data_IF_406744083361
#
_entry.id   IF_406744083361
#
_cell.length_a   1.000
_cell.length_b   1.000
_cell.length_c   1.000
_cell.angle_alpha   90.00
_cell.angle_beta   90.00
_cell.angle_gamma   90.00
#
_symmetry.space_group_name_H-M   'P 1'
#
loop_
_entity.id
_entity.type
_entity.pdbx_description
1 polymer ?
#
# COMPACT_ATOMS: atom_id res chain seq x y z
N UNK A 1 -24.65 2.78 23.49
CA UNK A 1 -24.75 4.32 23.21
C UNK A 1 -25.11 5.13 24.61
N UNK A 2 -23.57 5.83 24.79
CA UNK A 2 -23.65 6.94 25.98
C UNK A 2 -24.09 8.29 25.90
N UNK A 3 -24.36 9.15 26.85
CA UNK A 3 -25.24 10.03 26.58
C UNK A 3 -24.52 10.84 28.05
N UNK A 4 -23.51 12.32 27.72
CA UNK A 4 -23.29 12.59 28.83
C UNK A 4 -23.58 13.96 28.73
N UNK A 5 -24.34 14.35 30.14
CA UNK A 5 -24.89 16.17 30.03
C UNK A 5 -24.16 16.46 31.20
N UNK A 6 -23.60 17.23 30.76
CA UNK A 6 -22.70 18.49 32.07
C UNK A 6 -23.50 19.17 32.61
N UNK A 7 -23.65 18.74 34.02
CA UNK A 7 -24.96 19.54 34.45
C UNK A 7 -26.33 18.93 35.06
N UNK A 8 -26.52 18.27 33.92
CA UNK A 8 -28.02 17.38 33.76
C UNK A 8 -28.72 18.07 32.92
N UNK A 9 -28.28 18.94 32.11
CA UNK A 9 -29.12 19.40 30.99
C UNK A 9 -28.87 19.17 29.81
N UNK A 10 -29.80 18.56 29.01
CA UNK A 10 -29.81 17.97 27.81
C UNK A 10 -29.37 18.37 26.62
N UNK A 11 -30.01 19.57 26.74
CA UNK A 11 -29.34 20.31 25.18
C UNK A 11 -27.97 20.87 24.74
N UNK A 12 -27.29 20.47 25.81
CA UNK A 12 -25.79 20.53 25.98
C UNK A 12 -25.13 19.19 25.66
N UNK A 13 -26.04 17.68 25.41
CA UNK A 13 -25.32 16.90 25.15
C UNK A 13 -24.79 15.88 24.62
N UNK A 14 -23.04 15.31 25.10
CA UNK A 14 -22.26 15.18 23.57
C UNK A 14 -23.32 13.37 23.30
N UNK A 15 -22.93 12.60 22.46
CA UNK A 15 -23.29 11.55 21.91
C UNK A 15 -21.93 11.30 21.77
N UNK A 16 -21.67 9.90 22.82
CA UNK A 16 -20.41 8.87 22.69
C UNK A 16 -20.47 7.94 22.09
N UNK A 17 -20.97 7.21 20.46
CA UNK A 17 -21.00 6.00 19.87
C UNK A 17 -19.71 5.29 20.36
N UNK A 18 -19.51 4.00 20.94
CA UNK A 18 -18.76 3.33 21.50
C UNK A 18 -19.22 2.59 22.54
N UNK A 19 -20.17 1.84 22.46
CA UNK A 19 -20.60 0.97 23.30
C UNK A 19 -21.19 -0.44 22.44
N UNK A 20 -20.38 -1.17 22.37
CA UNK A 20 -20.88 -2.57 21.87
C UNK A 20 -21.60 -3.71 22.06
N UNK A 21 -23.13 -3.87 21.58
CA UNK A 21 -24.15 -4.45 21.93
C UNK A 21 -24.14 -5.67 21.24
N UNK A 22 -25.21 -6.92 21.30
CA UNK A 22 -25.62 -7.65 20.87
C UNK A 22 -25.53 -7.78 19.30
N UNK A 23 -26.46 -6.11 18.91
CA UNK A 23 -26.17 -5.97 17.63
C UNK A 23 -25.03 -5.62 17.05
N UNK A 24 -23.84 -5.35 17.55
CA UNK A 24 -22.97 -4.78 17.13
C UNK A 24 -21.50 -5.08 18.08
N UNK A 25 -21.24 -6.21 18.03
CA UNK A 25 -20.25 -7.11 18.94
C UNK A 25 -18.99 -6.65 18.73
N UNK A 26 -18.28 -6.94 19.39
CA UNK A 26 -16.76 -6.17 19.51
C UNK A 26 -15.95 -6.64 18.14
N UNK A 27 -15.77 -5.58 17.39
CA UNK A 27 -14.95 -6.59 15.88
C UNK A 27 -13.79 -7.08 15.51
N UNK A 28 -13.28 -7.56 16.91
CA UNK A 28 -12.13 -8.13 17.31
C UNK A 28 -12.59 -8.94 18.55
N UNK A 29 -12.43 -10.35 18.73
CA UNK A 29 -12.37 -11.22 20.09
C UNK A 29 -10.75 -11.47 20.03
N UNK A 30 -9.70 -10.47 19.99
CA UNK A 30 -8.58 -10.08 20.48
C UNK A 30 -8.60 -9.18 21.39
N UNK A 31 -8.35 -9.27 22.49
CA UNK A 31 -8.21 -8.41 23.76
C UNK A 31 -7.77 -7.03 23.34
N UNK A 32 -6.40 -7.36 22.81
CA UNK A 32 -5.72 -6.40 22.18
C UNK A 32 -5.32 -5.89 20.92
N UNK A 33 -6.17 -6.25 20.23
CA UNK A 33 -6.01 -5.76 18.88
C UNK A 33 -6.73 -4.33 18.52
N UNK A 34 -6.17 -3.47 17.78
CA UNK A 34 -7.13 -2.26 17.45
C UNK A 34 -7.22 -2.89 16.02
N UNK A 35 -8.85 -3.05 16.09
CA UNK A 35 -9.70 -3.59 15.15
C UNK A 35 -10.37 -2.48 14.28
N UNK A 36 -10.69 -2.36 13.04
CA UNK A 36 -11.87 -0.92 12.57
C UNK A 36 -11.92 -1.49 11.34
N UNK A 37 -13.63 -1.82 11.57
CA UNK A 37 -14.69 -2.61 10.79
C UNK A 37 -15.64 -1.58 9.72
N UNK A 38 -15.53 -1.53 8.39
CA UNK A 38 -16.58 -0.59 8.08
C UNK A 38 -17.68 -1.00 7.00
N UNK A 39 -18.87 -0.41 7.26
CA UNK A 39 -20.30 -1.21 6.62
C UNK A 39 -20.29 -1.72 4.62
N UNK A 40 -19.04 -1.46 4.03
CA UNK A 40 -18.88 -1.72 2.66
C UNK A 40 -17.50 -3.16 2.86
N UNK A 41 -17.23 -3.84 4.47
CA UNK A 41 -16.88 -4.86 4.64
C UNK A 41 -15.04 -4.64 4.28
N UNK A 42 -14.69 -3.11 4.38
CA UNK A 42 -13.13 -2.87 4.74
C UNK A 42 -12.94 -3.25 6.16
N UNK A 43 -11.36 -3.47 6.42
CA UNK A 43 -11.19 -3.86 7.72
C UNK A 43 -9.69 -2.93 7.97
N UNK A 44 -9.49 -2.74 9.00
CA UNK A 44 -8.16 -1.89 9.27
C UNK A 44 -7.73 -2.77 10.63
N UNK A 45 -6.78 -3.51 10.57
CA UNK A 45 -6.55 -4.38 12.14
C UNK A 45 -5.05 -4.08 12.22
N UNK A 46 -4.65 -3.90 13.48
CA UNK A 46 -3.37 -4.31 14.12
C UNK A 46 -3.56 -5.31 15.37
N UNK A 47 -2.63 -6.52 15.24
CA UNK A 47 -2.94 -7.96 16.55
C UNK A 47 -1.49 -7.64 16.57
N UNK A 48 -0.91 -7.40 17.95
CA UNK A 48 0.09 -7.43 18.73
C UNK A 48 0.69 -8.67 18.93
N UNK A 49 -0.14 -9.80 19.01
CA UNK A 49 0.58 -11.05 19.25
C UNK A 49 1.23 -11.58 17.83
N UNK A 50 0.97 -11.24 16.79
CA UNK A 50 1.51 -11.36 15.49
C UNK A 50 2.02 -10.15 15.06
N UNK A 51 2.36 -9.09 15.77
CA UNK A 51 3.18 -7.81 15.14
C UNK A 51 2.35 -7.48 13.54
N UNK A 52 1.23 -7.66 12.87
CA UNK A 52 0.69 -7.53 12.04
C UNK A 52 -0.20 -6.43 11.38
N UNK A 53 -0.40 -5.80 11.05
CA UNK A 53 -0.88 -5.05 10.07
C UNK A 53 -1.68 -5.47 9.16
N UNK A 54 -2.99 -4.86 9.58
CA UNK A 54 -3.72 -5.53 7.61
C UNK A 54 -4.71 -4.48 7.07
N UNK A 55 -4.74 -3.88 6.19
CA UNK A 55 -5.66 -3.52 5.35
C UNK A 55 -6.52 -4.03 4.19
N UNK A 56 -7.63 -4.31 4.22
CA UNK A 56 -8.27 -5.60 3.16
C UNK A 56 -9.76 -5.35 2.99
N UNK A 57 -10.58 -5.35 1.89
CA UNK A 57 -11.39 -5.11 1.69
C UNK A 57 -11.89 -3.56 0.92
N UNK A 58 -10.90 -3.08 1.17
CA UNK A 58 -10.54 -1.74 0.10
C UNK A 58 -10.88 -1.92 -1.52
N UNK A 59 -11.38 -0.87 -2.00
CA UNK A 59 -11.04 -0.67 -3.43
C UNK A 59 -10.00 0.56 -4.28
N UNK A 60 -9.45 1.33 -2.87
CA UNK A 60 -8.60 2.41 -3.46
C UNK A 60 -7.70 2.63 -2.06
N UNK A 61 -6.32 3.20 -2.35
CA UNK A 61 -5.41 3.68 -1.44
C UNK A 61 -4.41 4.55 -2.01
N UNK A 62 -4.76 5.86 -1.28
CA UNK A 62 -4.13 7.03 -1.63
C UNK A 62 -3.42 7.16 -0.72
N UNK A 63 -1.92 7.73 -1.01
CA UNK A 63 -0.62 8.02 0.41
C UNK A 63 -0.51 9.38 -0.60
N UNK A 64 -0.54 10.52 0.23
CA UNK A 64 -0.19 11.42 -0.61
C UNK A 64 1.06 12.19 0.56
N UNK A 65 2.63 12.90 0.26
CA UNK A 65 3.32 13.35 1.11
C UNK A 65 3.82 14.36 0.50
N UNK A 66 3.88 15.50 1.46
CA UNK A 66 4.58 16.97 1.02
C UNK A 66 6.10 16.55 0.40
N UNK A 67 7.16 16.01 1.40
CA UNK A 67 8.37 15.76 1.75
C UNK A 67 8.58 14.22 0.63
N UNK A 68 8.38 12.80 1.63
CA UNK A 68 8.95 11.79 1.55
C UNK A 68 8.32 10.79 1.86
N UNK A 69 8.23 9.17 1.63
CA UNK A 69 8.04 8.18 1.95
C UNK A 69 8.94 7.17 2.11
N UNK A 70 9.15 6.43 2.93
CA UNK A 70 10.20 5.42 3.15
C UNK A 70 9.44 4.48 3.69
N UNK A 71 9.95 3.53 3.58
CA UNK A 71 9.75 1.52 4.47
C UNK A 71 10.72 0.99 4.21
N UNK A 72 11.25 0.48 5.37
CA UNK A 72 12.59 -0.21 6.12
C UNK A 72 11.76 -1.91 6.54
N UNK A 73 12.09 -2.45 5.93
CA UNK A 73 12.04 -3.88 6.37
C UNK A 73 12.69 -4.62 5.17
N UNK A 74 13.04 -5.74 5.73
CA UNK A 74 13.81 -6.70 5.23
C UNK A 74 13.12 -7.51 3.60
N UNK A 75 11.93 -7.44 3.89
CA UNK A 75 11.64 -8.27 2.10
C UNK A 75 10.16 -7.17 1.99
N UNK A 76 10.42 -6.65 0.75
CA UNK A 76 8.49 -6.37 0.18
C UNK A 76 8.49 -6.53 -1.15
N UNK A 77 7.20 -7.13 -0.71
CA UNK A 77 6.20 -7.52 -2.21
C UNK A 77 5.00 -6.88 -2.35
N UNK A 78 5.33 -6.59 -4.53
CA UNK A 78 4.19 -5.68 -4.86
C UNK A 78 3.62 -6.68 -6.06
N UNK A 79 2.24 -7.49 -5.53
CA UNK A 79 1.95 -8.22 -6.56
C UNK A 79 0.49 -7.47 -7.06
N UNK A 80 0.48 -7.37 -8.98
CA UNK A 80 -0.64 -6.67 -9.54
C UNK A 80 -0.54 -7.52 -10.70
N UNK A 81 -1.94 -7.82 -10.98
CA UNK A 81 -2.46 -8.14 -12.31
C UNK A 81 -2.45 -7.41 -13.56
N UNK A 82 -2.16 -6.34 -13.20
CA UNK A 82 -2.43 -5.61 -14.48
C UNK A 82 -1.04 -4.48 -14.51
N UNK A 83 -0.75 -3.84 -13.75
CA UNK A 83 0.21 -2.75 -13.48
C UNK A 83 1.47 -2.07 -12.96
N UNK A 84 2.46 -2.01 -12.32
CA UNK A 84 3.10 -0.81 -11.12
C UNK A 84 3.64 -0.35 -12.21
N UNK A 85 3.48 1.19 -11.72
CA UNK A 85 3.89 2.40 -12.51
C UNK A 85 4.59 2.92 -11.46
N UNK A 86 5.80 3.61 -12.14
CA UNK A 86 6.98 4.51 -11.10
C UNK A 86 6.85 5.80 -12.16
N UNK A 87 6.18 6.52 -11.97
CA UNK A 87 6.22 8.25 -12.52
C UNK A 87 6.97 8.74 -11.63
N UNK A 88 8.53 8.82 -11.75
CA UNK A 88 9.52 9.24 -11.10
C UNK A 88 10.78 9.82 -12.08
N UNK A 89 10.96 10.81 -12.23
CA UNK A 89 12.75 11.05 -13.40
C UNK A 89 13.77 9.81 -13.04
N UNK A 90 13.67 9.28 -11.62
CA UNK A 90 15.34 8.61 -11.87
C UNK A 90 14.27 6.89 -10.76
N UNK A 91 14.79 5.98 -10.94
CA UNK A 91 14.35 4.45 -10.54
C UNK A 91 15.82 4.38 -9.70
N UNK A 92 16.04 3.96 -8.59
CA UNK A 92 17.44 3.31 -8.44
C UNK A 92 17.44 2.28 -7.94
N UNK A 93 17.45 1.23 -8.09
CA UNK A 93 18.45 -0.10 -8.07
C UNK A 93 19.66 -0.04 -7.41
N UNK A 94 19.80 -0.43 -6.33
CA UNK A 94 21.15 -0.23 -6.04
C UNK A 94 22.19 -1.90 -6.08
N UNK A 95 21.61 -2.61 -6.34
CA UNK A 95 22.07 -4.15 -6.77
C UNK A 95 21.90 -4.11 -8.01
N UNK A 96 20.25 -5.43 -8.06
CA UNK A 96 20.20 -6.44 -8.75
C UNK A 96 19.16 -6.09 -9.46
N UNK A 97 18.94 -5.76 -10.49
CA UNK A 97 17.29 -5.78 -11.33
C UNK A 97 17.11 -7.38 -11.78
N UNK A 98 16.21 -7.77 -11.34
CA UNK A 98 15.41 -9.25 -12.24
C UNK A 98 14.26 -8.63 -12.87
N UNK A 99 14.22 -9.26 -14.11
CA UNK A 99 12.60 -8.93 -14.81
C UNK A 99 12.90 -9.89 -15.87
N UNK A 100 11.65 -10.65 -16.58
CA UNK A 100 11.48 -11.46 -17.42
C UNK A 100 11.48 -10.69 -18.56
N UNK A 101 11.24 -9.80 -18.95
CA UNK A 101 11.36 -8.43 -19.98
C UNK A 101 11.40 -7.71 -19.63
N UNK A 102 12.30 -6.10 -20.59
CA UNK A 102 12.72 -5.00 -20.18
C UNK A 102 12.90 -4.67 -21.71
N UNK A 103 11.78 -3.12 -21.62
CA UNK A 103 11.91 -2.41 -22.92
C UNK A 103 12.13 -1.18 -22.55
N UNK A 104 13.18 -0.75 -23.33
CA UNK A 104 13.95 0.91 -23.14
C UNK A 104 13.16 1.36 -24.34
N UNK A 105 12.52 2.31 -24.24
CA UNK A 105 11.64 3.03 -25.25
C UNK A 105 12.66 4.85 -25.82
N UNK A 106 13.39 5.27 -24.70
CA UNK A 106 14.18 6.67 -24.96
C UNK A 106 15.70 6.60 -25.03
N UNK A 107 16.21 5.29 -25.02
CA UNK A 107 17.64 4.82 -25.18
C UNK A 107 17.75 5.07 -23.47
N UNK A 108 19.10 4.47 -23.07
CA UNK A 108 19.85 4.55 -22.12
C UNK A 108 21.46 4.43 -22.71
N UNK A 109 22.24 4.25 -21.33
CA UNK A 109 23.85 4.03 -20.96
C UNK A 109 23.54 2.68 -20.64
N UNK A 110 24.26 1.61 -20.95
CA UNK A 110 24.58 0.38 -20.51
C UNK A 110 26.45 0.87 -20.44
N UNK A 111 26.91 0.53 -19.03
CA UNK A 111 27.98 0.18 -18.75
C UNK A 111 28.90 -1.32 -18.00
N UNK A 112 30.16 -1.14 -18.07
CA UNK A 112 31.07 -2.22 -17.93
C UNK A 112 30.51 -3.49 -18.46
N UNK A 113 31.03 -5.23 -18.05
CA UNK A 113 30.65 -5.95 -18.81
C UNK A 113 29.46 -6.50 -18.90
N UNK A 114 28.93 -6.77 -20.00
CA UNK A 114 26.79 -7.03 -20.39
C UNK A 114 27.75 -8.64 -20.98
N UNK A 115 27.18 -9.81 -20.51
CA UNK A 115 26.76 -10.68 -20.86
C UNK A 115 25.46 -11.01 -21.01
N UNK A 116 25.22 -11.47 -22.53
CA UNK A 116 24.01 -11.44 -22.92
C UNK A 116 23.83 -13.17 -23.70
N UNK A 117 23.15 -14.02 -24.02
CA UNK A 117 23.31 -15.23 -24.46
C UNK A 117 21.23 -15.25 -24.31
N UNK A 118 21.10 -16.26 -25.77
CA UNK A 118 19.67 -17.05 -26.00
C UNK A 118 19.06 -16.21 -26.69
N UNK A 119 19.59 -14.76 -27.20
CA UNK A 119 18.96 -14.17 -28.20
C UNK A 119 20.20 -13.18 -29.43
N UNK A 120 19.32 -12.01 -29.68
CA UNK A 120 20.11 -11.40 -30.68
C UNK A 120 20.10 -9.91 -30.43
N UNK A 121 21.38 -9.10 -30.45
CA UNK A 121 20.86 -7.53 -30.54
C UNK A 121 20.48 -6.93 -32.15
N UNK A 122 19.35 -6.36 -32.42
CA UNK A 122 19.69 -6.08 -33.57
C UNK A 122 19.42 -4.67 -33.31
N UNK A 123 19.98 -3.92 -34.08
CA UNK A 123 19.54 -2.20 -34.63
C UNK A 123 18.73 -2.53 -36.02
N UNK A 124 18.31 -1.33 -36.54
CA UNK A 124 17.49 -0.57 -37.13
C UNK A 124 17.21 0.35 -37.52
N UNK A 125 18.35 1.00 -38.49
CA UNK A 125 18.36 2.89 -38.81
C UNK A 125 17.01 2.86 -39.78
N UNK A 126 16.44 3.92 -39.23
CA UNK A 126 14.95 4.56 -39.57
C UNK A 126 15.78 4.59 -41.20
N UNK A 127 15.14 4.52 -42.28
CA UNK A 127 15.53 5.18 -43.38
C UNK A 127 14.77 6.51 -43.34
N UNK A 128 16.19 7.48 -42.97
CA UNK A 128 16.25 8.80 -43.65
C UNK A 128 15.18 8.77 -45.48
N UNK A 129 14.14 9.80 -45.52
CA UNK A 129 13.73 10.40 -46.36
C UNK A 129 14.18 12.23 -46.63
#
# INVERSE_FOLDING_TARGET
MLLLAIGGELDTAFVLPGIFSDDHPAPSGSPDAFHASFPDGAVIEYEPGRGALTVAGIKTADITASESLTATVPEVRVTSTSRITLDTPEVVCTNKLITASLEVQKGGVMAGNIEHSGGKFTSKRGAGG
#
